data_IF_578177444747
#
_entry.id   IF_578177444747
#
_cell.length_a   1.000
_cell.length_b   1.000
_cell.length_c   1.000
_cell.angle_alpha   90.00
_cell.angle_beta   90.00
_cell.angle_gamma   90.00
#
_symmetry.space_group_name_H-M   'P 1'
#
loop_
_entity.id
_entity.type
_entity.pdbx_description
1 polymer ?
#
# COMPACT_ATOMS: atom_id res chain seq x y z
N UNK A 1 37.84 59.63 37.89
CA UNK A 1 36.36 59.06 38.18
C UNK A 1 36.16 57.89 36.82
N UNK A 2 37.54 57.52 36.03
CA UNK A 2 36.80 56.70 34.73
C UNK A 2 37.04 55.37 35.34
N UNK A 3 37.90 55.10 36.34
CA UNK A 3 38.46 53.24 36.06
C UNK A 3 37.18 52.80 37.06
N UNK A 4 36.23 52.82 37.64
CA UNK A 4 35.47 52.25 38.84
C UNK A 4 34.17 51.62 37.84
N UNK A 5 33.96 52.57 36.81
CA UNK A 5 32.64 51.92 35.84
C UNK A 5 32.85 50.45 35.35
N UNK A 6 34.38 49.87 35.09
CA UNK A 6 34.76 49.36 33.90
C UNK A 6 34.35 48.02 35.13
N UNK A 7 34.93 47.43 36.55
CA UNK A 7 34.47 46.52 37.34
C UNK A 7 32.63 46.03 36.97
N UNK A 8 31.95 46.97 36.63
CA UNK A 8 30.36 46.80 36.92
C UNK A 8 30.29 46.02 35.52
N UNK A 9 30.95 46.52 34.25
CA UNK A 9 30.56 45.78 32.74
C UNK A 9 30.72 44.34 33.09
N UNK A 10 32.05 43.81 33.40
CA UNK A 10 32.17 42.54 33.76
C UNK A 10 31.67 41.04 34.29
N UNK A 11 30.91 41.93 35.09
CA UNK A 11 30.08 40.58 35.79
C UNK A 11 28.62 40.42 35.15
N UNK A 12 28.15 41.19 33.78
CA UNK A 12 27.10 40.76 33.03
C UNK A 12 27.27 40.35 31.53
N UNK A 13 28.89 39.77 31.69
CA UNK A 13 29.34 39.72 30.80
C UNK A 13 29.51 37.86 31.25
N UNK A 14 29.00 37.28 31.70
CA UNK A 14 28.96 35.89 31.98
C UNK A 14 27.88 34.96 31.28
N UNK A 15 28.25 34.69 29.74
CA UNK A 15 27.68 33.89 29.33
C UNK A 15 26.88 32.69 29.60
N UNK A 16 25.82 32.81 29.91
CA UNK A 16 24.81 31.75 30.06
C UNK A 16 25.36 30.63 29.47
N UNK A 17 25.42 29.40 30.29
CA UNK A 17 25.98 27.79 29.90
C UNK A 17 25.07 27.45 28.75
N UNK A 18 25.26 27.01 27.59
CA UNK A 18 24.19 27.15 26.36
C UNK A 18 24.11 25.07 26.59
N UNK A 19 22.91 24.86 27.70
CA UNK A 19 22.31 23.76 27.55
C UNK A 19 22.59 22.81 25.75
N UNK A 20 23.54 22.64 25.83
CA UNK A 20 23.83 21.81 24.13
C UNK A 20 23.62 20.39 24.66
N UNK A 21 21.97 19.80 25.08
CA UNK A 21 21.76 18.66 25.35
C UNK A 21 21.41 18.59 24.00
N UNK A 22 21.73 17.12 23.67
CA UNK A 22 22.01 16.85 21.86
C UNK A 22 20.24 16.51 21.94
N UNK A 23 19.41 16.96 21.17
CA UNK A 23 18.04 16.65 20.67
C UNK A 23 17.79 15.19 20.46
N UNK A 24 16.48 15.09 21.45
CA UNK A 24 16.06 13.56 20.98
C UNK A 24 15.89 13.23 19.58
N UNK A 25 16.59 12.09 19.00
CA UNK A 25 16.53 11.41 17.90
C UNK A 25 14.89 10.97 17.74
N UNK A 26 14.31 11.46 16.73
CA UNK A 26 12.69 10.81 16.90
C UNK A 26 13.43 9.82 15.68
N UNK A 27 12.08 8.39 16.18
CA UNK A 27 12.60 7.30 15.14
C UNK A 27 11.60 7.62 14.19
N UNK A 28 12.81 6.79 12.95
CA UNK A 28 12.01 7.20 11.41
C UNK A 28 10.49 6.03 11.04
N UNK A 29 9.58 5.90 12.01
CA UNK A 29 8.96 5.01 11.73
C UNK A 29 7.92 5.05 10.20
N UNK A 30 7.91 6.30 9.38
CA UNK A 30 7.09 6.57 8.04
C UNK A 30 6.96 5.98 7.26
N UNK A 31 8.07 4.86 7.01
CA UNK A 31 8.02 3.85 6.02
C UNK A 31 6.77 2.66 5.87
N UNK A 32 7.43 2.42 7.94
CA UNK A 32 6.14 1.24 7.99
C UNK A 32 4.60 1.79 8.25
N UNK A 33 4.89 3.00 8.24
CA UNK A 33 3.21 3.02 7.85
C UNK A 33 2.70 3.26 6.73
N UNK A 34 3.57 3.47 5.80
CA UNK A 34 3.21 3.83 4.48
C UNK A 34 2.82 2.54 3.88
N UNK A 35 3.88 1.76 4.03
CA UNK A 35 3.55 0.34 3.72
C UNK A 35 2.28 -0.52 4.36
N UNK A 36 1.71 -0.05 5.55
CA UNK A 36 0.34 -0.60 5.59
C UNK A 36 -0.67 -0.37 5.18
N UNK A 37 -0.84 1.57 4.74
CA UNK A 37 -1.82 2.01 4.31
C UNK A 37 -2.14 1.75 2.92
N UNK A 38 -0.93 1.70 1.82
CA UNK A 38 -0.73 1.14 1.03
C UNK A 38 -1.45 -0.70 0.55
N UNK A 39 -0.87 -1.40 1.61
CA UNK A 39 -1.19 -2.45 1.88
C UNK A 39 -2.72 -2.60 1.63
N UNK A 40 -3.63 -2.33 2.42
CA UNK A 40 -4.73 -1.82 3.15
C UNK A 40 -5.76 -0.99 2.01
N UNK A 41 -5.12 -0.53 0.95
CA UNK A 41 -5.85 0.07 -0.24
C UNK A 41 -5.61 -0.84 -1.35
N UNK A 42 -4.27 -2.05 -1.10
CA UNK A 42 -4.08 -3.01 -2.38
C UNK A 42 -5.07 -4.18 -2.06
N UNK A 43 -5.59 -4.36 -0.68
CA UNK A 43 -6.49 -5.57 0.04
C UNK A 43 -8.09 -5.58 -0.80
N UNK A 44 -8.25 -3.76 -0.60
CA UNK A 44 -9.33 -3.43 -0.98
C UNK A 44 -9.43 -2.93 -2.77
N UNK A 45 -8.55 -3.47 -2.96
CA UNK A 45 -8.60 -3.10 -4.62
C UNK A 45 -8.56 -4.53 -5.62
N UNK A 46 -8.59 -5.66 -4.80
CA UNK A 46 -8.22 -7.05 -5.25
C UNK A 46 -9.38 -7.71 -6.14
N UNK A 47 -10.40 -7.15 -6.22
CA UNK A 47 -11.31 -6.63 -7.36
C UNK A 47 -10.94 -6.82 -8.35
N UNK A 48 -10.04 -5.68 -8.39
CA UNK A 48 -9.29 -5.54 -9.68
C UNK A 48 -8.03 -6.32 -9.68
N UNK A 49 -7.85 -7.13 -10.49
CA UNK A 49 -6.79 -8.10 -10.52
C UNK A 49 -5.45 -7.39 -9.95
N UNK A 50 -5.13 -6.40 -11.20
CA UNK A 50 -4.47 -5.52 -11.70
C UNK A 50 -3.91 -4.51 -10.66
N UNK A 51 -5.23 -3.97 -9.30
CA UNK A 51 -4.85 -2.79 -8.39
C UNK A 51 -4.20 -3.57 -6.93
N UNK A 52 -4.47 -4.98 -7.12
CA UNK A 52 -4.58 -5.85 -6.29
C UNK A 52 -3.05 -6.25 -6.16
N UNK A 53 -2.74 -6.31 -7.39
CA UNK A 53 -1.25 -7.09 -7.67
C UNK A 53 -0.55 -6.56 -7.57
N UNK A 54 -0.28 -4.61 -8.43
CA UNK A 54 0.38 -3.57 -8.66
C UNK A 54 0.95 -3.37 -6.67
N UNK A 55 -0.46 -2.63 -6.04
CA UNK A 55 -0.38 -2.29 -4.97
C UNK A 55 0.11 -3.32 -4.17
N UNK A 56 0.04 -4.29 -3.96
CA UNK A 56 0.50 -5.27 -3.19
C UNK A 56 1.88 -5.74 -2.93
N UNK A 57 2.23 -5.33 -4.51
CA UNK A 57 3.94 -5.61 -4.42
C UNK A 57 4.63 -4.63 -4.12
N UNK A 58 4.26 -3.39 -4.16
CA UNK A 58 4.38 -2.20 -3.73
C UNK A 58 4.55 -1.97 -2.09
N UNK A 59 3.44 -2.67 -2.04
CA UNK A 59 3.49 -2.11 -0.40
C UNK A 59 4.32 -3.16 0.62
N UNK A 60 4.56 -5.10 -0.37
CA UNK A 60 5.64 -5.66 0.11
C UNK A 60 6.99 -5.25 0.48
N UNK A 61 7.21 -4.74 -1.02
CA UNK A 61 8.58 -3.81 -1.14
C UNK A 61 9.01 -2.91 -0.35
N UNK A 62 8.00 -1.66 -0.02
CA UNK A 62 8.30 -0.69 1.34
C UNK A 62 8.41 -1.17 2.65
N UNK A 63 7.35 -2.61 2.92
CA UNK A 63 7.35 -3.30 3.96
C UNK A 63 8.60 -3.67 4.18
N UNK A 64 9.18 -4.15 2.90
CA UNK A 64 10.76 -4.81 3.64
C UNK A 64 12.06 -3.70 3.93
N UNK A 65 11.39 -2.81 2.84
CA UNK A 65 12.67 -1.63 3.03
C UNK A 65 12.21 -0.80 5.08
N UNK A 66 11.27 -1.26 5.26
CA UNK A 66 10.83 -0.18 6.64
C UNK A 66 11.15 -1.46 7.61
N UNK A 67 11.25 -2.66 7.46
CA UNK A 67 11.65 -3.86 8.49
C UNK A 67 13.54 -3.32 8.14
N UNK A 68 14.09 -3.29 7.00
CA UNK A 68 15.47 -2.97 7.38
C UNK A 68 15.90 -1.64 7.96
N UNK A 69 15.18 -0.77 8.32
CA UNK A 69 15.22 0.16 8.93
C UNK A 69 15.22 0.25 10.61
N UNK A 70 14.98 -0.70 10.94
CA UNK A 70 14.13 -1.04 12.47
C UNK A 70 15.27 -2.49 12.54
N UNK A 71 16.05 -2.99 11.71
CA UNK A 71 17.44 -3.71 11.73
C UNK A 71 18.24 -2.74 12.01
N UNK A 72 18.54 -1.32 11.99
CA UNK A 72 19.57 -0.60 11.86
C UNK A 72 18.99 0.41 12.96
N UNK A 73 18.29 -0.01 13.92
CA UNK A 73 18.08 0.78 15.22
C UNK A 73 17.51 2.10 14.51
N UNK A 74 17.31 2.48 13.37
CA UNK A 74 16.32 4.12 12.54
C UNK A 74 15.00 3.71 13.03
N UNK A 75 14.22 2.47 13.27
CA UNK A 75 12.80 2.84 13.63
C UNK A 75 12.41 1.42 14.57
N UNK A 76 11.60 2.15 15.66
CA UNK A 76 10.91 1.11 16.30
C UNK A 76 9.42 0.46 15.97
N UNK A 77 9.24 0.03 15.01
CA UNK A 77 7.76 -0.38 14.76
C UNK A 77 8.11 -1.29 13.73
N UNK A 78 8.58 -2.49 14.09
CA UNK A 78 8.44 -3.92 13.46
C UNK A 78 7.67 -4.64 13.06
N UNK A 79 6.65 -4.26 13.86
CA UNK A 79 5.19 -5.52 14.03
C UNK A 79 4.29 -4.83 13.02
N UNK A 80 4.45 -2.89 12.37
CA UNK A 80 4.04 -2.09 11.24
C UNK A 80 4.88 -3.08 10.21
N UNK A 81 5.90 -2.82 10.42
CA UNK A 81 6.78 -2.71 8.95
C UNK A 81 6.12 -4.69 8.29
N UNK A 82 6.38 -5.64 9.37
CA UNK A 82 5.98 -6.95 8.92
C UNK A 82 4.52 -6.91 8.42
N UNK A 83 3.70 -6.30 9.54
CA UNK A 83 2.18 -6.55 9.09
C UNK A 83 1.91 -6.01 7.60
N UNK A 84 2.71 -4.78 7.13
CA UNK A 84 2.09 -4.05 5.66
C UNK A 84 2.52 -4.88 4.75
N UNK A 85 4.07 -5.75 5.39
CA UNK A 85 4.97 -7.04 4.06
C UNK A 85 3.40 -8.21 3.91
N UNK A 86 3.40 -8.47 4.96
CA UNK A 86 1.81 -9.70 4.76
C UNK A 86 0.85 -9.27 4.21
N UNK A 87 0.20 -8.24 5.18
CA UNK A 87 -1.30 -7.72 4.22
C UNK A 87 -0.54 -7.50 2.49
N UNK A 88 0.19 -7.03 1.91
CA UNK A 88 0.53 -6.99 0.47
C UNK A 88 0.85 -8.21 -0.24
N UNK A 89 1.35 -9.02 0.50
CA UNK A 89 1.37 -10.45 0.20
C UNK A 89 0.13 -11.19 -0.12
N UNK A 90 -0.63 -10.92 1.14
CA UNK A 90 -1.89 -11.23 1.13
C UNK A 90 -2.89 -10.93 -0.11
N UNK A 91 -2.44 -9.69 -0.43
CA UNK A 91 -3.48 -8.99 -1.30
C UNK A 91 -3.13 -9.31 -2.65
N UNK A 92 -2.12 -9.88 -2.90
CA UNK A 92 -1.83 -10.38 -4.22
C UNK A 92 -1.81 -11.86 -4.94
N UNK A 93 -2.18 -12.56 -3.38
CA UNK A 93 -2.69 -14.06 -3.31
C UNK A 93 -4.35 -13.72 -3.45
N UNK A 94 -4.52 -13.33 -2.82
CA UNK A 94 -6.27 -12.98 -2.96
C UNK A 94 -6.79 -12.38 -4.62
N UNK A 95 -5.99 -11.24 -4.85
CA UNK A 95 -6.02 -10.95 -6.15
C UNK A 95 -5.92 -12.28 -7.33
N UNK A 96 -4.87 -13.31 -7.70
CA UNK A 96 -4.90 -14.17 -8.05
C UNK A 96 -6.48 -14.66 -8.34
N UNK A 97 -6.54 -14.92 -6.97
CA UNK A 97 -7.50 -16.12 -6.90
C UNK A 97 -8.81 -15.52 -7.75
N UNK A 98 -9.12 -14.44 -7.88
CA UNK A 98 -10.19 -13.77 -8.88
C UNK A 98 -9.87 -13.84 -10.13
N UNK A 99 -8.48 -14.47 -10.47
CA UNK A 99 -8.53 -14.22 -11.80
C UNK A 99 -9.63 -15.45 -12.92
N UNK A 100 -9.84 -16.71 -12.41
CA UNK A 100 -10.82 -17.59 -12.45
C UNK A 100 -12.13 -17.34 -12.36
N UNK A 101 -12.34 -16.24 -12.21
CA UNK A 101 -13.61 -15.65 -11.70
C UNK A 101 -14.43 -14.76 -12.63
N UNK A 102 -12.93 -13.81 -12.99
CA UNK A 102 -13.53 -13.30 -14.35
C UNK A 102 -13.39 -13.67 -15.63
N UNK A 103 -12.62 -15.05 -15.52
CA UNK A 103 -12.43 -15.38 -16.54
C UNK A 103 -13.72 -16.44 -16.67
N UNK A 104 -14.34 -17.47 -16.13
CA UNK A 104 -15.87 -17.65 -15.80
C UNK A 104 -16.90 -16.33 -16.48
N UNK A 105 -16.68 -14.96 -15.68
CA UNK A 105 -17.85 -14.23 -16.27
C UNK A 105 -17.69 -13.81 -17.73
N UNK A 106 -16.36 -13.30 -17.90
CA UNK A 106 -16.16 -13.58 -19.37
C UNK A 106 -17.21 -14.61 -20.51
N UNK A 107 -16.26 -15.70 -20.51
CA UNK A 107 -16.82 -16.99 -20.77
C UNK A 107 -18.31 -17.03 -20.79
N UNK A 108 -19.26 -16.89 -19.59
CA UNK A 108 -20.54 -16.93 -19.53
C UNK A 108 -21.35 -15.58 -20.84
N UNK A 109 -20.46 -14.40 -20.34
CA UNK A 109 -20.86 -13.12 -21.57
C UNK A 109 -20.86 -13.57 -23.50
N UNK A 110 -19.85 -14.23 -23.52
CA UNK A 110 -19.41 -14.85 -24.86
C UNK A 110 -20.06 -15.96 -25.59
N UNK A 111 -20.59 -16.71 -24.28
CA UNK A 111 -21.48 -17.73 -24.95
C UNK A 111 -22.86 -17.02 -24.81
N UNK A 112 -23.34 -16.05 -23.77
CA UNK A 112 -24.85 -15.64 -23.84
C UNK A 112 -25.19 -14.69 -25.25
N UNK A 113 -23.82 -13.96 -25.61
CA UNK A 113 -24.21 -13.20 -26.79
C UNK A 113 -24.15 -13.95 -28.24
N UNK A 114 -23.39 -15.40 -28.12
CA UNK A 114 -23.53 -16.11 -29.05
C UNK A 114 -25.25 -16.74 -29.13
N UNK A 115 -25.61 -17.01 -27.98
CA UNK A 115 -26.86 -17.64 -27.89
C UNK A 115 -27.76 -16.32 -28.76
N UNK A 116 -28.05 -15.23 -27.79
CA UNK A 116 -28.81 -14.41 -28.42
C UNK A 116 -28.76 -13.90 -29.97
N UNK A 117 -27.20 -14.10 -30.59
CA UNK A 117 -27.39 -13.34 -31.97
C UNK A 117 -27.50 -15.08 -32.89
N UNK A 118 -27.56 -16.17 -32.36
CA UNK A 118 -28.03 -17.57 -32.90
C UNK A 118 -29.84 -17.57 -33.02
N UNK A 119 -30.12 -17.55 -32.08
CA UNK A 119 -32.06 -17.02 -31.65
C UNK A 119 -32.00 -16.14 -32.67
N UNK A 120 -31.48 -14.58 -32.49
CA UNK A 120 -32.16 -13.87 -33.72
C UNK A 120 -31.83 -14.00 -35.07
N UNK A 121 -31.08 -15.02 -35.33
CA UNK A 121 -31.24 -15.50 -36.57
C UNK A 121 -32.37 -16.63 -36.90
N UNK A 122 -32.15 -17.46 -36.09
CA UNK A 122 -32.95 -18.44 -36.44
C UNK A 122 -34.68 -18.27 -36.55
N UNK A 123 -35.03 -17.16 -36.03
CA UNK A 123 -36.62 -16.36 -36.35
C UNK A 123 -37.39 -17.99 -35.76
N UNK A 124 -39.13 -17.74 -36.24
CA UNK A 124 -39.78 -18.56 -35.79
C UNK A 124 -39.98 -20.08 -36.27
N UNK A 125 -38.59 -20.65 -36.59
CA UNK A 125 -38.09 -21.71 -37.45
C UNK A 125 -37.66 -22.85 -35.82
N UNK A 126 -38.41 -24.00 -35.26
CA UNK A 126 -38.62 -24.55 -34.32
C UNK A 126 -36.91 -25.49 -34.65
N UNK A 127 -36.75 -25.65 -35.86
CA UNK A 127 -35.36 -26.70 -36.15
C UNK A 127 -34.45 -26.04 -36.30
N UNK A 128 -34.06 -24.69 -36.20
CA UNK A 128 -33.16 -24.02 -35.96
C UNK A 128 -32.53 -23.36 -34.62
N UNK A 129 -33.61 -23.18 -34.31
CA UNK A 129 -33.81 -22.69 -32.31
C UNK A 129 -33.45 -23.82 -31.77
N UNK A 130 -33.38 -25.48 -32.03
CA UNK A 130 -32.93 -26.22 -31.38
C UNK A 130 -31.23 -26.23 -31.64
N UNK A 131 -30.38 -25.81 -32.87
CA UNK A 131 -29.69 -25.93 -32.81
C UNK A 131 -28.75 -24.63 -32.13
N UNK A 132 -29.50 -24.08 -31.68
CA UNK A 132 -28.77 -22.87 -30.55
C UNK A 132 -28.18 -23.02 -29.19
N UNK A 133 -29.32 -24.07 -28.93
CA UNK A 133 -28.53 -24.83 -27.16
C UNK A 133 -27.90 -25.76 -27.07
N UNK A 134 -27.49 -26.13 -27.99
CA UNK A 134 -26.50 -27.07 -28.32
C UNK A 134 -24.97 -26.83 -28.19
#
# INVERSE_FOLDING_TARGET
>A
MAFMAASAYQWYSQAAPSNDSPAPVKPKNGLGIASLVIAAVALLSVWSVLGGVILGVIAAWSGLAARARVVRGEANNDAVAVAGTMLGIVSIVVALIFVPVWVGLIQVQIRQNNYYSCMAKAGPDRYLQRICTH
#
